data_IF_758067918643
#
_entry.id   IF_758067918643
#
_cell.length_a   1.000
_cell.length_b   1.000
_cell.length_c   1.000
_cell.angle_alpha   90.00
_cell.angle_beta   90.00
_cell.angle_gamma   90.00
#
_symmetry.space_group_name_H-M   'P 1'
#
loop_
_entity.id
_entity.type
_entity.pdbx_description
1 polymer ?
#
# COMPACT_ATOMS: atom_id res chain seq x y z
N UNK A 1 1.55 -6.55 -10.42
CA UNK A 1 0.09 -7.01 -11.17
C UNK A 1 -0.22 -8.39 -11.32
N UNK A 2 0.66 -9.23 -12.01
CA UNK A 2 0.29 -10.81 -12.09
C UNK A 2 -0.06 -11.37 -10.75
N UNK A 3 0.28 -11.01 -9.59
CA UNK A 3 0.17 -11.30 -7.91
C UNK A 3 -1.10 -10.86 -7.75
N UNK A 4 -1.64 -9.84 -8.09
CA UNK A 4 -3.20 -9.46 -7.91
C UNK A 4 -4.06 -10.18 -8.78
N UNK A 5 -3.59 -10.49 -10.48
CA UNK A 5 -4.58 -11.57 -11.01
C UNK A 5 -4.58 -12.95 -10.47
N UNK A 6 -3.67 -12.95 -10.20
CA UNK A 6 -3.29 -14.40 -9.55
C UNK A 6 -4.15 -15.04 -8.31
N UNK A 7 -4.18 -13.90 -7.09
CA UNK A 7 -4.99 -13.50 -6.25
C UNK A 7 -6.76 -13.54 -6.43
N UNK A 8 -7.26 -12.73 -7.23
CA UNK A 8 -8.01 -12.43 -7.32
C UNK A 8 -8.93 -13.88 -8.12
N UNK A 9 -7.94 -14.60 -9.00
CA UNK A 9 -8.48 -15.79 -9.78
C UNK A 9 -8.44 -17.32 -8.66
N UNK A 10 -7.18 -17.03 -7.80
CA UNK A 10 -7.43 -17.78 -6.32
C UNK A 10 -8.93 -17.85 -5.40
N UNK A 11 -9.52 -16.70 -5.31
CA UNK A 11 -10.47 -16.43 -4.09
C UNK A 11 -11.75 -16.83 -5.21
N UNK A 12 -11.90 -16.37 -6.37
CA UNK A 12 -13.22 -17.08 -7.25
C UNK A 12 -13.05 -18.30 -7.27
N UNK A 13 -12.10 -19.13 -7.41
CA UNK A 13 -12.31 -20.91 -7.31
C UNK A 13 -12.33 -20.96 -6.28
N UNK A 14 -12.39 -20.57 -4.66
CA UNK A 14 -12.41 -21.08 -3.64
C UNK A 14 -13.77 -20.49 -3.30
N UNK A 15 -14.32 -19.79 -3.62
CA UNK A 15 -15.65 -19.14 -3.48
C UNK A 15 -16.51 -20.47 -4.42
N UNK A 16 -16.24 -20.24 -5.52
CA UNK A 16 -17.31 -21.79 -6.40
C UNK A 16 -17.22 -22.97 -5.71
N UNK A 17 -15.69 -23.24 -5.65
CA UNK A 17 -15.72 -24.73 -4.35
C UNK A 17 -16.53 -24.97 -3.37
N UNK A 18 -16.40 -23.63 -2.70
CA UNK A 18 -17.40 -23.44 -1.79
C UNK A 18 -18.89 -23.42 -1.56
N UNK A 19 -19.20 -23.31 -2.86
CA UNK A 19 -20.14 -22.82 -3.33
C UNK A 19 -20.89 -24.14 -3.74
N UNK A 20 -20.39 -25.30 -4.68
CA UNK A 20 -20.44 -26.19 -4.81
C UNK A 20 -20.38 -27.47 -3.64
N UNK A 21 -19.62 -27.41 -3.55
CA UNK A 21 -19.35 -28.29 -2.52
C UNK A 21 -20.41 -28.26 -0.87
N UNK A 22 -20.90 -26.69 -0.69
CA UNK A 22 -22.16 -27.31 0.04
C UNK A 22 -23.47 -27.57 -0.78
N UNK A 23 -23.88 -27.49 -2.14
CA UNK A 23 -24.63 -27.79 -2.59
C UNK A 23 -24.36 -29.55 -2.44
N UNK A 24 -23.75 -29.66 -2.75
CA UNK A 24 -23.17 -31.01 -3.07
C UNK A 24 -23.40 -31.84 -1.61
N UNK A 25 -22.47 -31.44 -0.36
CA UNK A 25 -23.03 -31.79 0.87
C UNK A 25 -24.42 -31.72 1.38
N UNK A 26 -25.24 -30.83 0.95
CA UNK A 26 -26.52 -30.70 1.42
C UNK A 26 -27.30 -32.21 0.82
N UNK A 27 -27.44 -32.40 -1.01
CA UNK A 27 -28.16 -33.10 -1.27
C UNK A 27 -27.78 -34.28 -0.86
N UNK A 28 -26.11 -35.17 -0.32
CA UNK A 28 -26.05 -35.94 0.30
C UNK A 28 -26.26 -36.25 1.83
N UNK A 29 -26.86 -35.22 2.31
CA UNK A 29 -27.64 -35.30 3.66
C UNK A 29 -29.29 -35.51 3.50
N UNK A 30 -29.36 -34.66 2.62
CA UNK A 30 -31.54 -35.07 2.17
C UNK A 30 -30.98 -36.25 2.19
N UNK A 31 -30.26 -36.87 0.95
CA UNK A 31 -30.31 -38.53 0.74
C UNK A 31 -30.03 -39.22 1.95
N UNK A 32 -29.29 -39.45 2.71
CA UNK A 32 -28.75 -40.06 3.70
C UNK A 32 -29.94 -39.59 4.90
N UNK A 33 -30.63 -38.63 5.02
CA UNK A 33 -31.82 -38.28 5.89
C UNK A 33 -32.74 -39.08 5.71
N UNK A 34 -33.15 -39.35 4.18
CA UNK A 34 -34.29 -40.38 3.44
C UNK A 34 -33.70 -41.79 3.86
N UNK A 35 -32.76 -42.17 3.32
CA UNK A 35 -32.21 -43.78 3.81
C UNK A 35 -32.43 -44.00 5.24
N UNK A 36 -32.16 -43.04 6.02
CA UNK A 36 -31.70 -43.42 7.49
C UNK A 36 -33.22 -43.34 8.01
N UNK A 37 -34.36 -42.84 7.61
CA UNK A 37 -35.38 -43.20 7.94
C UNK A 37 -36.34 -44.48 8.06
N UNK A 38 -35.74 -44.76 6.58
CA UNK A 38 -36.22 -46.41 6.06
C UNK A 38 -35.58 -47.78 6.98
N UNK A 39 -34.83 -47.53 7.35
CA UNK A 39 -33.35 -48.83 8.28
C UNK A 39 -32.86 -48.46 9.33
N UNK A 40 -33.55 -48.65 10.26
CA UNK A 40 -33.97 -48.64 11.98
C UNK A 40 -33.31 -50.05 12.63
N UNK A 41 -32.54 -51.26 11.81
CA UNK A 41 -32.35 -52.13 12.54
C UNK A 41 -31.01 -52.35 12.74
N UNK A 42 -30.20 -52.89 13.42
CA UNK A 42 -28.66 -52.97 14.03
C UNK A 42 -27.74 -52.99 12.74
N UNK A 43 -27.81 -53.90 11.58
CA UNK A 43 -27.31 -53.82 10.71
C UNK A 43 -26.90 -52.91 9.60
N UNK A 44 -28.39 -51.89 9.78
CA UNK A 44 -28.49 -50.21 9.37
C UNK A 44 -27.52 -49.53 9.84
N UNK A 45 -27.78 -49.46 11.39
CA UNK A 45 -26.84 -48.48 12.20
C UNK A 45 -25.08 -49.04 11.84
N UNK A 46 -24.97 -50.21 11.95
CA UNK A 46 -23.67 -50.60 11.87
C UNK A 46 -23.11 -49.57 10.60
N UNK A 47 -23.95 -49.92 9.18
CA UNK A 47 -23.69 -49.33 7.75
C UNK A 47 -23.89 -47.94 8.05
N UNK A 48 -24.93 -47.72 8.66
CA UNK A 48 -24.29 -46.33 8.56
C UNK A 48 -23.07 -45.31 9.41
N UNK A 49 -23.11 -45.98 10.67
CA UNK A 49 -21.70 -45.60 11.43
C UNK A 49 -20.37 -45.92 10.70
N UNK A 50 -20.39 -46.99 10.00
CA UNK A 50 -18.74 -47.19 9.19
C UNK A 50 -18.91 -46.31 8.14
N UNK A 51 -20.19 -46.49 6.92
CA UNK A 51 -20.17 -45.53 5.96
C UNK A 51 -20.64 -44.09 5.37
N UNK A 52 -21.67 -43.77 6.40
CA UNK A 52 -22.13 -42.61 6.27
C UNK A 52 -21.98 -41.02 7.22
N UNK A 53 -21.59 -41.38 8.61
CA UNK A 53 -21.13 -40.77 9.57
C UNK A 53 -19.66 -40.07 9.05
N UNK A 54 -18.57 -40.83 8.69
CA UNK A 54 -17.36 -39.98 7.90
C UNK A 54 -17.35 -39.38 7.43
N UNK A 55 -18.08 -39.84 6.13
CA UNK A 55 -18.39 -38.56 5.16
C UNK A 55 -18.94 -37.35 5.53
N UNK A 56 -20.08 -37.20 6.95
CA UNK A 56 -20.46 -36.14 6.97
C UNK A 56 -19.28 -35.53 7.80
N UNK A 57 -18.54 -35.54 8.65
CA UNK A 57 -17.54 -35.13 9.92
C UNK A 57 -16.67 -34.87 8.22
N UNK A 58 -15.68 -35.42 7.34
CA UNK A 58 -15.17 -35.07 6.23
C UNK A 58 -15.62 -33.79 5.85
N UNK A 59 -16.89 -33.61 5.23
CA UNK A 59 -17.56 -32.63 4.45
C UNK A 59 -17.97 -31.31 5.41
N UNK A 60 -18.28 -31.73 6.78
CA UNK A 60 -18.21 -30.47 7.76
C UNK A 60 -16.95 -29.97 7.94
N UNK A 61 -16.19 -30.86 7.84
CA UNK A 61 -14.38 -30.40 8.22
C UNK A 61 -13.32 -29.68 6.61
N UNK A 62 -14.01 -30.23 5.87
CA UNK A 62 -13.66 -29.22 4.50
C UNK A 62 -14.66 -28.32 4.33
N UNK A 63 -15.50 -27.95 4.87
CA UNK A 63 -16.41 -26.96 4.94
C UNK A 63 -15.99 -25.77 5.88
N UNK A 64 -15.19 -26.18 6.80
CA UNK A 64 -14.95 -25.26 7.68
C UNK A 64 -13.45 -24.82 7.43
N UNK A 65 -12.32 -26.07 6.92
CA UNK A 65 -11.59 -25.05 6.31
C UNK A 65 -11.35 -24.49 5.64
N UNK A 66 -12.52 -24.12 3.68
CA UNK A 66 -12.37 -23.50 3.40
C UNK A 66 -13.50 -21.84 3.74
N UNK A 67 -14.08 -22.15 4.94
CA UNK A 67 -14.43 -21.02 5.30
C UNK A 67 -13.21 -20.37 6.22
N UNK A 68 -12.40 -20.79 6.65
CA UNK A 68 -11.39 -20.30 7.30
C UNK A 68 -10.44 -19.93 6.33
N UNK A 69 -10.50 -20.43 5.15
CA UNK A 69 -9.45 -19.98 3.99
C UNK A 69 -9.89 -19.00 3.78
N UNK A 70 -11.09 -18.63 3.29
CA UNK A 70 -12.41 -17.45 2.39
C UNK A 70 -11.44 -15.85 4.27
N UNK A 71 -12.32 -15.88 4.98
CA UNK A 71 -12.35 -15.31 5.86
C UNK A 71 -10.10 -15.31 6.20
N UNK A 72 -9.30 -15.73 5.94
CA UNK A 72 -7.56 -15.40 5.64
C UNK A 72 -7.53 -14.16 4.67
N UNK A 73 -8.45 -14.99 3.01
CA UNK A 73 -7.84 -14.04 2.10
C UNK A 73 -8.90 -12.53 2.02
N UNK A 74 -10.11 -12.73 2.85
CA UNK A 74 -10.72 -11.23 3.24
C UNK A 74 -9.83 -10.44 4.47
N UNK A 75 -8.66 -11.07 4.91
CA UNK A 75 -8.31 -10.02 5.83
C UNK A 75 -7.12 -9.75 4.83
N UNK A 76 -6.80 -9.97 3.66
CA UNK A 76 -5.73 -9.88 2.89
C UNK A 76 -6.09 -9.23 1.64
N UNK A 77 -7.39 -8.77 1.26
CA UNK A 77 -7.75 -7.58 0.78
C UNK A 77 -8.13 -6.09 1.75
N UNK A 78 -7.80 -6.21 3.11
CA UNK A 78 -8.02 -5.25 3.58
C UNK A 78 -6.59 -4.70 3.83
N UNK A 79 -5.63 -5.72 4.01
CA UNK A 79 -4.00 -5.09 4.12
C UNK A 79 -3.77 -4.57 2.78
N UNK A 80 -4.02 -5.17 1.98
CA UNK A 80 -4.17 -4.84 0.03
C UNK A 80 -4.42 -3.23 -0.04
N UNK A 81 -5.88 -3.12 0.08
CA UNK A 81 -6.47 -1.87 0.24
C UNK A 81 -5.75 -0.68 0.99
N UNK A 82 -4.82 -1.07 2.33
CA UNK A 82 -4.01 -0.15 3.11
C UNK A 82 -2.82 0.02 2.30
N UNK A 83 -1.99 -0.78 1.65
CA UNK A 83 -1.16 -1.07 1.13
C UNK A 83 -1.19 0.29 -0.21
N UNK A 84 -2.52 -0.03 -1.05
CA UNK A 84 -2.50 1.05 -2.29
C UNK A 84 -2.65 2.79 -1.86
N UNK A 85 -3.20 2.37 -0.42
CA UNK A 85 -3.55 3.89 0.17
C UNK A 85 -2.02 4.31 0.73
N UNK A 86 -1.23 3.68 1.26
CA UNK A 86 -0.41 4.48 1.32
C UNK A 86 1.08 4.40 0.06
N UNK A 87 0.80 3.25 -0.98
CA UNK A 87 1.78 3.78 -2.40
C UNK A 87 1.48 5.55 -2.88
N UNK A 88 0.06 5.76 -2.68
CA UNK A 88 -0.69 6.83 -3.13
C UNK A 88 -0.14 8.25 -2.29
N UNK A 89 -0.41 7.63 -0.96
CA UNK A 89 0.48 8.92 0.17
C UNK A 89 1.69 8.75 -0.20
N UNK A 90 2.50 7.79 -0.58
CA UNK A 90 4.47 7.85 -1.00
C UNK A 90 4.24 8.29 -2.06
N UNK A 91 3.71 8.46 -3.08
CA UNK A 91 4.05 9.28 -4.38
C UNK A 91 3.68 10.70 -4.25
N UNK A 92 2.44 11.17 -3.35
CA UNK A 92 2.19 13.06 -2.94
C UNK A 92 3.46 13.12 -2.38
N UNK A 93 4.11 12.33 -1.05
CA UNK A 93 5.09 12.72 -0.18
C UNK A 93 6.18 12.98 -1.37
N UNK A 94 6.61 12.35 -2.70
CA UNK A 94 7.52 12.25 -3.24
C UNK A 94 7.76 13.69 -4.11
N UNK A 95 6.51 13.41 -4.44
CA UNK A 95 6.09 15.23 -5.12
C UNK A 95 6.38 16.51 -4.67
N UNK A 96 5.56 16.70 -2.99
CA UNK A 96 6.30 17.54 -2.02
C UNK A 96 7.80 18.01 -2.10
N UNK A 97 8.36 16.54 -1.82
CA UNK A 97 9.77 16.47 -1.65
C UNK A 97 10.47 16.94 -3.05
N UNK A 98 10.32 16.69 -4.30
CA UNK A 98 10.38 16.87 -5.21
C UNK A 98 10.54 18.73 -5.52
N UNK A 99 9.10 19.41 -4.98
CA UNK A 99 8.68 20.91 -4.95
C UNK A 99 9.92 21.60 -4.03
N UNK A 100 9.73 21.18 -2.48
CA UNK A 100 11.04 21.35 -2.34
C UNK A 100 12.50 21.63 -2.49
N UNK A 101 12.90 20.61 -2.93
CA UNK A 101 14.26 20.62 -3.59
C UNK A 101 14.20 21.73 -4.66
N UNK A 102 13.62 21.25 -5.32
CA UNK A 102 13.13 22.09 -7.04
C UNK A 102 13.43 24.09 -6.16
N UNK A 103 12.09 24.15 -5.09
CA UNK A 103 12.56 25.25 -4.59
C UNK A 103 13.68 26.24 -3.65
N UNK A 104 14.15 24.67 -2.75
CA UNK A 104 15.50 25.30 -2.20
C UNK A 104 17.14 25.57 -2.97
N UNK A 105 16.83 24.98 -4.78
CA UNK A 105 17.91 24.78 -5.44
C UNK A 105 17.70 26.39 -6.14
N UNK A 106 16.63 26.54 -6.74
CA UNK A 106 16.55 28.18 -7.39
C UNK A 106 17.07 29.40 -6.06
N UNK A 107 16.63 29.12 -4.74
CA UNK A 107 17.10 29.81 -3.58
C UNK A 107 18.21 29.73 -3.55
N UNK A 108 19.01 28.98 -3.66
CA UNK A 108 20.86 28.84 -3.93
C UNK A 108 21.23 29.46 -4.65
N UNK A 109 20.77 29.12 -6.13
CA UNK A 109 20.78 29.51 -7.34
C UNK A 109 20.99 31.56 -7.69
N UNK A 110 19.76 31.69 -6.80
CA UNK A 110 19.58 33.27 -6.34
C UNK A 110 20.48 33.80 -5.58
N UNK A 111 20.51 33.44 -4.19
CA UNK A 111 21.70 33.96 -3.47
C UNK A 111 23.27 33.83 -4.29
N UNK A 112 23.33 32.81 -4.15
CA UNK A 112 24.64 33.06 -5.41
C UNK A 112 25.07 33.94 -6.13
N UNK A 113 23.97 34.37 -7.01
CA UNK A 113 24.12 35.44 -7.91
C UNK A 113 23.91 36.70 -7.28
N UNK A 114 23.18 36.92 -6.23
CA UNK A 114 22.84 38.12 -5.28
C UNK A 114 24.18 38.55 -4.51
N UNK A 115 25.51 37.25 -4.62
CA UNK A 115 26.71 37.29 -3.57
C UNK A 115 27.45 37.64 -4.76
N UNK A 116 27.52 37.37 -6.07
CA UNK A 116 28.53 37.77 -6.99
C UNK A 116 28.32 39.28 -7.04
N UNK A 117 26.58 39.88 -7.32
CA UNK A 117 26.65 41.39 -7.61
C UNK A 117 27.11 41.88 -6.33
N UNK A 118 27.00 41.64 -5.05
CA UNK A 118 27.49 41.93 -3.79
C UNK A 118 28.86 42.39 -4.09
N UNK A 119 29.78 41.54 -4.34
CA UNK A 119 31.39 41.37 -4.60
C UNK A 119 31.66 42.16 -5.46
N UNK A 120 30.96 42.77 -6.67
CA UNK A 120 31.24 43.13 -7.68
C UNK A 120 30.67 45.04 -6.97
N UNK A 121 29.94 45.09 -6.51
CA UNK A 121 29.40 46.50 -5.78
C UNK A 121 30.26 46.93 -4.86
N UNK A 122 31.11 45.91 -4.33
CA UNK A 122 31.58 46.17 -3.23
C UNK A 122 33.21 46.69 -3.49
N UNK A 123 33.53 45.89 -4.47
CA UNK A 123 34.60 46.27 -5.30
C UNK A 123 35.01 47.60 -5.81
N UNK A 124 33.73 47.54 -6.68
CA UNK A 124 33.54 49.55 -6.88
C UNK A 124 33.88 50.43 -6.34
N UNK A 125 32.88 49.71 -5.41
CA UNK A 125 32.96 51.23 -4.24
C UNK A 125 34.25 51.25 -3.43
N UNK A 126 35.28 50.07 -3.33
CA UNK A 126 36.56 49.75 -2.79
C UNK A 126 37.22 50.88 -3.51
N UNK A 127 37.28 50.63 -5.09
CA UNK A 127 38.11 51.28 -5.70
C UNK A 127 37.84 53.13 -5.92
N UNK A 128 36.73 53.53 -5.31
CA UNK A 128 36.71 54.94 -5.22
C UNK A 128 36.84 55.49 -3.99
N UNK A 129 37.20 54.56 -3.02
CA UNK A 129 38.28 55.19 -1.66
C UNK A 129 39.17 55.95 -1.76
N UNK A 130 40.32 55.78 -2.86
CA UNK A 130 41.56 57.01 -3.39
C UNK A 130 40.79 58.19 -3.62
N UNK A 131 39.77 58.06 -4.98
CA UNK A 131 39.47 59.12 -5.45
C UNK A 131 39.09 60.08 -4.33
N UNK A 132 38.34 59.68 -3.37
CA UNK A 132 37.25 60.19 -2.01
C UNK A 132 38.57 61.41 -1.15
N UNK A 133 39.28 60.47 -0.81
CA UNK A 133 40.46 60.41 -0.19
C UNK A 133 41.56 61.76 -0.40
N UNK A 134 41.68 61.36 -2.35
CA UNK A 134 42.56 62.67 -2.89
C UNK A 134 41.56 64.04 -2.95
N UNK A 135 40.03 64.08 -3.39
CA UNK A 135 39.01 65.23 -3.09
C UNK A 135 39.41 65.61 -1.58
N UNK A 136 39.32 64.87 -0.63
CA UNK A 136 39.72 65.44 1.06
C UNK A 136 40.83 66.16 0.87
N UNK A 137 41.91 65.31 0.64
CA UNK A 137 43.43 66.54 0.49
C UNK A 137 43.28 67.42 -0.35
N UNK A 138 42.57 67.74 -1.17
CA UNK A 138 42.74 69.19 -2.59
C UNK A 138 41.56 69.67 -1.61
N UNK A 139 40.25 69.23 -0.59
CA UNK A 139 39.46 70.20 0.24
C UNK A 139 40.30 71.08 1.23
N UNK A 140 40.83 70.49 2.11
CA UNK A 140 42.10 70.35 3.02
C UNK A 140 43.02 71.40 2.63
N UNK A 141 44.11 71.60 1.44
CA UNK A 141 45.39 72.29 0.98
C UNK A 141 43.98 73.30 0.19
N UNK A 142 43.03 73.63 -0.11
CA UNK A 142 42.25 74.99 -0.06
C UNK A 142 41.59 75.96 0.70
N UNK A 143 41.82 75.54 2.35
CA UNK A 143 41.40 76.23 2.89
C UNK A 143 42.65 76.47 4.31
N UNK A 144 44.14 76.12 3.60
CA UNK A 144 45.16 76.59 4.15
C UNK A 144 45.97 77.60 3.93
#
# INVERSE_FOLDING_TARGET
>A
MEEAVWYVKQRSQIEEYLWTLKQRYRVLQECRQDIERLWQDDAASEINGRYLHPHREDSEQALAALRQQLSSLEKIDVELEIAKQHDLEVSRLLDEVENFLNFARQDISRSHSEYGYFQEENSAARAELPTIEQLIAQANSCCG
#
